data_IF_975475245350
#
_entry.id   IF_975475245350
#
_cell.length_a   1.000
_cell.length_b   1.000
_cell.length_c   1.000
_cell.angle_alpha   90.00
_cell.angle_beta   90.00
_cell.angle_gamma   90.00
#
_symmetry.space_group_name_H-M   'P 1'
#
loop_
_entity.id
_entity.type
_entity.pdbx_description
1 polymer ?
#
# COMPACT_ATOMS: atom_id res chain seq x y z
N UNK A 1 -3.13 -0.92 -19.89
CA UNK A 1 -1.92 -1.68 -18.93
C UNK A 1 -0.53 -0.99 -19.20
N UNK A 2 0.11 -0.82 -17.91
CA UNK A 2 1.03 -0.03 -17.83
C UNK A 2 2.22 -1.18 -18.21
N UNK A 3 2.91 -0.64 -18.88
CA UNK A 3 4.73 -1.29 -19.34
C UNK A 3 5.66 -1.18 -17.97
N UNK A 4 6.28 -1.83 -16.70
CA UNK A 4 7.31 -0.84 -16.08
C UNK A 4 8.35 -2.34 -15.47
N UNK A 5 9.55 -1.76 -16.63
CA UNK A 5 10.46 -2.86 -16.43
C UNK A 5 10.21 -3.87 -16.96
N UNK A 6 9.85 -4.09 -18.65
CA UNK A 6 9.63 -4.73 -19.63
C UNK A 6 8.28 -5.55 -19.20
N UNK A 7 7.84 -5.46 -18.06
CA UNK A 7 6.59 -6.24 -17.54
C UNK A 7 5.30 -5.27 -17.57
N UNK A 8 3.84 -5.83 -18.18
CA UNK A 8 2.68 -5.43 -18.83
C UNK A 8 2.48 -5.46 -16.84
N UNK A 9 1.97 -4.88 -16.80
CA UNK A 9 0.87 -4.41 -15.23
C UNK A 9 -0.10 -3.68 -15.38
N UNK A 10 -1.05 -3.86 -14.22
CA UNK A 10 -2.77 -3.30 -14.70
C UNK A 10 -2.16 -1.89 -13.82
N UNK A 11 -3.15 -0.94 -14.66
CA UNK A 11 -3.01 0.65 -14.74
C UNK A 11 -4.05 0.82 -13.46
N UNK A 12 -4.22 -0.16 -12.64
CA UNK A 12 -5.37 0.15 -11.09
C UNK A 12 -4.81 -1.38 -10.70
N UNK A 13 -4.62 -1.14 -9.36
CA UNK A 13 -4.20 -2.20 -8.43
C UNK A 13 -5.54 -2.97 -8.03
N UNK A 14 -5.25 -3.96 -8.20
CA UNK A 14 -6.29 -5.21 -8.65
C UNK A 14 -7.04 -5.58 -7.14
N UNK A 15 -8.61 -5.21 -7.39
CA UNK A 15 -9.61 -6.01 -5.85
C UNK A 15 -8.91 -7.10 -5.01
N UNK A 16 -8.07 -7.97 -5.78
CA UNK A 16 -7.66 -8.98 -4.61
C UNK A 16 -6.91 -9.56 -5.52
N UNK A 17 -5.28 -9.63 -4.45
CA UNK A 17 -3.92 -9.92 -4.88
C UNK A 17 -3.82 -11.17 -4.22
N UNK A 18 -3.60 -12.40 -5.04
CA UNK A 18 -3.56 -13.64 -4.46
C UNK A 18 -1.62 -14.37 -4.67
N UNK A 19 -1.24 -13.46 -5.50
CA UNK A 19 0.40 -13.52 -5.81
C UNK A 19 1.29 -12.27 -6.44
N UNK A 20 2.06 -11.78 -6.17
CA UNK A 20 3.00 -10.88 -6.91
C UNK A 20 4.14 -11.36 -7.21
N UNK A 21 4.25 -10.85 -8.32
CA UNK A 21 5.86 -11.07 -8.56
C UNK A 21 6.94 -11.01 -7.72
N UNK A 22 8.54 -11.28 -8.01
CA UNK A 22 9.77 -10.77 -6.90
C UNK A 22 9.94 -9.34 -6.70
N UNK A 23 9.40 -8.59 -7.86
CA UNK A 23 9.63 -7.72 -7.29
C UNK A 23 8.37 -6.35 -6.96
N UNK A 24 7.57 -7.38 -7.26
CA UNK A 24 6.01 -6.83 -6.85
C UNK A 24 6.03 -6.61 -5.00
N UNK A 25 5.64 -5.07 -4.80
CA UNK A 25 5.38 -5.44 -3.23
C UNK A 25 3.96 -5.16 -2.95
N UNK A 26 3.28 -5.43 -1.87
CA UNK A 26 1.85 -5.11 -1.40
C UNK A 26 1.77 -4.37 -0.08
N UNK A 27 0.88 -3.16 -0.58
CA UNK A 27 1.32 -2.13 0.32
C UNK A 27 -0.11 -2.09 1.04
N UNK A 28 -0.55 -1.96 2.58
CA UNK A 28 -1.59 -2.39 3.14
C UNK A 28 -1.87 -1.15 4.08
N UNK A 29 -3.02 -1.47 5.14
CA UNK A 29 -2.84 -0.65 5.87
C UNK A 29 -2.96 -1.44 7.05
N UNK A 30 -2.11 -1.00 8.09
CA UNK A 30 -1.67 -1.59 9.23
C UNK A 30 -2.67 -0.74 10.39
N UNK A 31 -2.10 -0.78 12.12
CA UNK A 31 -1.78 -0.11 12.86
C UNK A 31 -0.17 -0.35 13.41
N UNK A 32 -0.01 1.17 14.30
CA UNK A 32 1.25 1.25 14.90
C UNK A 32 1.62 -0.27 15.60
N UNK A 33 0.77 -0.52 16.19
CA UNK A 33 0.93 -2.17 17.04
C UNK A 33 1.40 -3.27 16.07
N UNK A 34 1.16 -3.13 14.80
CA UNK A 34 1.75 -4.20 14.01
C UNK A 34 0.86 -5.43 14.60
N UNK A 35 -0.69 -5.50 14.35
CA UNK A 35 -1.59 -6.51 14.83
C UNK A 35 -2.47 -6.26 13.65
N UNK A 36 -1.62 -7.22 12.51
CA UNK A 36 -1.91 -7.75 11.40
C UNK A 36 -3.31 -9.20 11.40
N UNK A 37 -4.28 -8.91 11.97
CA UNK A 37 -5.30 -9.77 12.66
C UNK A 37 -6.71 -9.25 11.58
N UNK A 38 -6.95 -8.88 10.78
CA UNK A 38 -7.60 -8.53 9.69
C UNK A 38 -7.51 -8.05 8.18
N UNK A 39 -8.72 -8.06 7.28
CA UNK A 39 -8.44 -7.67 6.20
C UNK A 39 -7.09 -7.71 5.45
N UNK A 40 -6.79 -7.19 4.58
CA UNK A 40 -5.65 -6.60 4.03
C UNK A 40 -4.17 -7.22 4.87
N UNK A 41 -4.13 -6.71 6.05
CA UNK A 41 -3.06 -6.70 7.14
C UNK A 41 -2.57 -8.28 7.41
N UNK A 42 -4.04 -9.03 7.10
CA UNK A 42 -4.06 -10.33 7.46
C UNK A 42 -2.97 -11.50 6.04
N UNK A 43 -3.83 -10.49 5.23
CA UNK A 43 -3.51 -11.09 3.80
C UNK A 43 -1.77 -11.33 3.57
N UNK A 44 -1.56 -9.67 3.94
CA UNK A 44 0.26 -9.51 3.91
C UNK A 44 0.93 -10.46 4.85
N UNK A 45 0.18 -10.64 6.04
CA UNK A 45 0.85 -11.57 7.00
C UNK A 45 1.04 -12.83 6.36
N UNK A 46 -0.35 -13.33 5.77
CA UNK A 46 -0.13 -14.74 5.70
C UNK A 46 0.63 -15.18 4.44
N UNK A 47 0.50 -14.38 3.40
CA UNK A 47 1.13 -14.11 2.17
C UNK A 47 2.21 -13.59 1.85
N UNK A 48 2.44 -12.23 2.01
CA UNK A 48 3.59 -11.59 1.77
C UNK A 48 4.41 -10.82 2.57
N UNK A 49 4.93 -11.73 3.40
CA UNK A 49 6.16 -11.66 4.62
C UNK A 49 5.59 -10.41 5.44
N UNK A 50 4.61 -9.78 5.76
CA UNK A 50 4.13 -8.88 6.84
C UNK A 50 4.75 -9.64 8.43
N UNK A 51 5.27 -8.89 9.16
CA UNK A 51 6.04 -8.68 10.51
C UNK A 51 4.75 -8.20 11.42
N UNK A 52 4.19 -9.81 12.19
CA UNK A 52 3.54 -9.34 13.69
C UNK A 52 3.97 -8.62 14.36
N UNK A 53 4.17 -7.16 14.94
CA UNK A 53 4.15 -6.39 15.40
C UNK A 53 4.95 -5.56 14.97
N UNK A 54 4.85 -5.47 13.67
CA UNK A 54 5.29 -4.49 12.72
C UNK A 54 4.89 -3.26 12.25
N UNK A 55 4.36 -2.25 12.13
CA UNK A 55 2.94 -1.60 11.94
C UNK A 55 3.64 -0.64 10.49
N UNK A 56 5.10 -0.31 10.27
CA UNK A 56 5.31 0.71 9.46
C UNK A 56 6.53 0.00 8.75
N UNK A 57 6.18 0.18 7.51
CA UNK A 57 7.37 0.21 6.25
C UNK A 57 7.55 -1.23 6.02
N UNK A 58 8.20 -1.51 5.01
CA UNK A 58 8.64 -2.66 4.19
C UNK A 58 9.23 -3.75 4.97
N UNK A 59 8.68 -4.61 5.16
CA UNK A 59 8.41 -6.26 5.48
C UNK A 59 8.11 -7.46 4.13
N UNK A 60 9.45 -8.30 3.96
CA UNK A 60 9.17 -9.15 3.28
C UNK A 60 8.64 -8.36 1.87
N UNK A 61 7.57 -8.52 1.13
CA UNK A 61 7.16 -8.39 0.03
C UNK A 61 5.66 -7.10 0.55
N UNK A 62 5.30 -6.89 1.89
CA UNK A 62 4.48 -6.13 1.75
C UNK A 62 4.90 -4.57 2.40
N UNK A 63 4.34 -3.34 2.30
CA UNK A 63 4.89 -2.77 2.75
C UNK A 63 3.58 -1.87 3.81
N UNK A 64 3.94 -1.23 5.11
CA UNK A 64 2.81 -1.58 6.00
C UNK A 64 2.63 0.51 6.22
N UNK A 65 1.35 0.99 6.03
CA UNK A 65 1.04 2.40 6.35
C UNK A 65 0.07 2.45 7.77
N UNK A 66 0.60 3.30 8.91
CA UNK A 66 -1.04 2.93 10.19
C UNK A 66 -2.01 3.59 9.71
N UNK A 67 -3.08 3.10 9.78
CA UNK A 67 -4.53 3.94 9.45
C UNK A 67 -5.18 3.97 10.46
N UNK A 68 -4.87 3.50 11.77
CA UNK A 68 -5.93 3.83 13.24
C UNK A 68 -5.49 4.70 14.51
N UNK A 69 -4.59 5.47 14.16
CA UNK A 69 -4.19 6.57 14.98
C UNK A 69 -5.10 7.87 15.06
N UNK A 70 -6.21 8.18 14.11
CA UNK A 70 -6.90 9.22 14.27
C UNK A 70 -7.25 9.54 13.07
N UNK A 71 -7.37 10.62 12.70
CA UNK A 71 -7.80 11.41 11.22
C UNK A 71 -6.99 10.93 9.90
N UNK A 72 -7.16 11.58 9.23
CA UNK A 72 -6.71 11.19 7.36
C UNK A 72 -5.10 12.27 7.68
N UNK A 73 -5.18 13.02 8.61
CA UNK A 73 -3.83 13.74 9.11
C UNK A 73 -2.95 12.70 9.60
N UNK A 74 -3.14 11.90 10.61
CA UNK A 74 -2.24 10.96 10.89
C UNK A 74 -1.69 10.08 9.89
N UNK A 75 -2.57 10.19 8.92
CA UNK A 75 -1.84 9.01 7.89
C UNK A 75 -0.95 9.41 6.62
N UNK A 76 -1.36 11.10 6.74
CA UNK A 76 -0.68 11.80 5.56
C UNK A 76 0.77 11.46 5.86
N UNK A 77 1.75 11.76 6.57
CA UNK A 77 3.17 11.49 6.89
C UNK A 77 3.44 10.11 6.56
N UNK A 78 2.46 9.40 6.80
CA UNK A 78 3.47 7.90 6.24
C UNK A 78 3.07 7.87 5.20
N UNK A 79 1.90 8.16 4.26
CA UNK A 79 1.94 8.19 2.84
C UNK A 79 2.99 8.91 2.41
N UNK A 80 3.30 10.17 2.72
CA UNK A 80 4.57 10.64 2.35
C UNK A 80 5.78 10.27 2.01
N UNK A 81 6.71 9.37 3.81
CA UNK A 81 7.07 8.43 3.60
C UNK A 81 7.50 6.96 2.79
N UNK A 82 6.00 6.50 2.58
CA UNK A 82 6.10 5.74 1.40
C UNK A 82 6.01 6.35 0.03
N UNK A 83 5.67 7.16 -0.16
CA UNK A 83 5.97 7.91 -2.04
C UNK A 83 7.44 8.11 -1.93
N UNK A 84 8.17 8.65 -1.08
CA UNK A 84 9.76 8.72 -0.67
C UNK A 84 10.45 7.80 -1.25
N UNK A 85 10.35 6.65 0.04
CA UNK A 85 10.46 5.70 0.05
C UNK A 85 11.11 4.62 -1.70
N UNK A 86 9.18 4.47 -2.46
CA UNK A 86 8.46 4.26 -3.77
C UNK A 86 9.74 4.42 -4.91
N UNK A 87 10.17 5.94 -4.61
CA UNK A 87 11.14 6.74 -5.73
C UNK A 87 12.33 6.57 -5.58
N UNK A 88 12.72 5.93 -4.34
CA UNK A 88 13.93 5.58 -4.27
C UNK A 88 14.67 4.33 -4.21
N UNK A 89 13.21 3.25 -4.52
CA UNK A 89 13.53 1.87 -4.64
C UNK A 89 12.92 1.54 -6.18
N UNK A 90 13.17 2.20 -7.36
CA UNK A 90 12.71 2.04 -8.71
C UNK A 90 13.04 0.43 -9.22
N UNK A 91 13.45 -0.20 -8.27
CA UNK A 91 13.67 -1.64 -8.72
C UNK A 91 12.83 -2.89 -8.00
N UNK A 92 11.29 -1.79 -7.40
CA UNK A 92 10.48 -2.72 -7.02
C UNK A 92 8.60 -1.77 -7.82
N UNK A 93 7.66 -2.48 -7.69
CA UNK A 93 6.73 -2.16 -8.11
C UNK A 93 5.20 -2.15 -7.14
N UNK A 94 4.71 -1.20 -6.58
CA UNK A 94 4.15 -1.21 -5.47
C UNK A 94 2.74 -1.24 -5.78
N UNK A 95 1.83 -2.27 -4.96
CA UNK A 95 0.52 -2.59 -5.73
C UNK A 95 -0.03 -1.95 -4.09
N UNK A 96 -0.55 -0.34 -4.51
CA UNK A 96 -1.62 0.47 -3.22
C UNK A 96 -2.96 -0.14 -3.06
N UNK A 97 -3.06 -1.15 -1.69
CA UNK A 97 -5.20 -1.28 -1.99
C UNK A 97 -5.28 -0.09 -1.08
N UNK A 98 -6.85 -0.50 -1.07
CA UNK A 98 -7.82 0.88 -0.47
C UNK A 98 -7.36 1.44 0.92
N UNK A 99 -6.02 1.69 1.21
CA UNK A 99 -5.40 1.47 2.74
C UNK A 99 -6.93 2.85 3.49
N UNK A 100 -7.04 2.29 5.20
CA UNK A 100 -8.03 2.93 5.21
C UNK A 100 -9.68 2.96 4.86
N UNK A 101 -9.90 2.18 4.03
CA UNK A 101 -10.79 2.26 3.43
C UNK A 101 -11.96 0.85 4.06
N UNK A 102 -11.21 -0.23 4.80
CA UNK A 102 -11.59 -1.38 5.24
C UNK A 102 -12.19 -0.90 6.87
N UNK A 103 -11.23 -1.98 8.21
CA UNK A 103 -11.14 -1.78 9.49
C UNK A 103 -11.36 -0.24 10.14
N UNK A 104 -10.25 0.74 9.27
CA UNK A 104 -10.11 1.99 10.11
C UNK A 104 -11.50 2.95 9.59
N UNK A 105 -12.53 2.30 8.77
CA UNK A 105 -13.62 3.21 8.91
C UNK A 105 -13.32 4.47 7.27
N UNK A 106 -12.50 4.82 7.15
CA UNK A 106 -12.32 5.91 6.05
C UNK A 106 -12.96 5.55 4.70
N UNK A 107 -13.68 6.75 4.00
CA UNK A 107 -13.52 6.47 2.33
C UNK A 107 -12.85 6.68 1.48
N UNK A 108 -13.13 6.49 0.66
CA UNK A 108 -11.98 5.98 -1.01
C UNK A 108 -11.89 8.14 -0.80
N UNK A 109 -12.78 9.04 -0.42
CA UNK A 109 -12.67 10.32 -1.12
C UNK A 109 -11.73 10.97 0.07
N UNK A 110 -11.74 10.23 1.31
CA UNK A 110 -11.15 10.95 2.51
C UNK A 110 -9.60 10.65 2.06
N UNK A 111 -9.03 9.21 2.01
CA UNK A 111 -7.96 8.70 1.54
C UNK A 111 -7.35 8.96 0.17
N UNK A 112 -8.14 8.84 -0.69
CA UNK A 112 -7.61 9.46 -2.44
C UNK A 112 -6.70 10.82 -2.31
N UNK A 113 -7.06 12.15 -1.44
CA UNK A 113 -6.08 13.16 -1.34
C UNK A 113 -4.67 12.96 -1.03
N UNK A 114 -4.74 12.43 -0.02
CA UNK A 114 -3.47 11.93 0.48
C UNK A 114 -2.33 11.35 -0.39
N UNK A 115 -2.72 10.61 -1.68
CA UNK A 115 -1.94 9.95 -2.83
C UNK A 115 -2.02 10.66 -3.57
N UNK A 116 -2.10 11.70 -3.43
CA UNK A 116 -1.59 12.71 -5.11
C UNK A 116 -0.55 12.75 -5.55
N UNK A 117 0.78 12.95 -4.79
CA UNK A 117 1.97 12.52 -5.22
C UNK A 117 2.00 11.67 -5.77
N UNK A 118 1.75 10.54 -5.50
CA UNK A 118 2.06 9.16 -6.17
C UNK A 118 1.24 8.71 -7.55
N UNK A 119 0.41 9.76 -7.96
CA UNK A 119 0.32 9.69 -9.30
C UNK A 119 0.91 9.66 -10.14
N UNK A 120 2.10 10.32 -10.35
CA UNK A 120 3.46 10.13 -11.70
C UNK A 120 4.22 9.66 -11.03
N UNK A 121 4.17 8.64 -10.10
CA UNK A 121 5.07 7.89 -9.77
C UNK A 121 4.84 6.77 -10.51
N UNK A 122 5.70 6.02 -11.50
CA UNK A 122 5.63 5.05 -12.50
C UNK A 122 5.78 3.81 -11.74
N UNK A 123 6.58 3.66 -10.74
CA UNK A 123 6.23 2.39 -9.87
C UNK A 123 5.41 2.18 -8.54
N UNK A 124 4.28 3.15 -8.92
CA UNK A 124 3.27 2.91 -7.75
C UNK A 124 2.12 2.82 -8.67
N UNK A 125 1.48 1.49 -8.15
CA UNK A 125 -0.05 1.41 -8.73
C UNK A 125 -1.39 1.66 -7.66
N UNK A 126 -2.45 2.78 -8.24
CA UNK A 126 -3.25 2.82 -7.09
C UNK A 126 -4.11 1.85 -7.51
N UNK A 127 -5.15 1.88 -6.31
CA UNK A 127 -6.45 1.80 -6.48
C UNK A 127 -7.35 2.48 -7.08
N UNK A 128 -8.44 1.99 -8.43
CA UNK A 128 -9.16 2.87 -9.44
C UNK A 128 -9.78 4.18 -8.38
N UNK A 129 -10.07 3.94 -6.91
CA UNK A 129 -10.96 4.90 -6.15
C UNK A 129 -10.24 6.09 -5.91
N UNK A 130 -8.69 5.90 -6.16
CA UNK A 130 -7.69 7.19 -5.43
C UNK A 130 -7.08 7.48 -6.78
N UNK A 131 -6.95 7.23 -7.81
CA UNK A 131 -6.47 7.76 -9.13
C UNK A 131 -7.63 9.12 -9.52
#
# INVERSE_FOLDING_TARGET
MRNYKGISRPDFTPERITELKADEVFVFGSNLAGMHGGGAAYAAFRKFGAVWGCGVGLQGQSYAIPTMQGGEETIKPYVDEFVGYAKSHPERFFYVTRIGCGIAGFRDEEIAPLFTSARDVENICLPESFA
#
